data_IF_151547422482
#
_entry.id   IF_151547422482
#
_cell.length_a   1.000
_cell.length_b   1.000
_cell.length_c   1.000
_cell.angle_alpha   90.00
_cell.angle_beta   90.00
_cell.angle_gamma   90.00
#
_symmetry.space_group_name_H-M   'P 1'
#
loop_
_entity.id
_entity.type
_entity.pdbx_description
1 polymer ?
#
# COMPACT_ATOMS: atom_id res chain seq x y z
N UNK A 1 11.07 -26.78 4.19
CA UNK A 1 11.47 -25.52 4.47
C UNK A 1 10.34 -24.65 4.73
N UNK A 2 10.27 -24.14 5.94
CA UNK A 2 9.64 -23.29 6.22
C UNK A 2 9.71 -21.79 5.50
N UNK A 3 8.44 -21.23 4.94
CA UNK A 3 8.09 -19.60 4.26
C UNK A 3 8.75 -18.83 5.15
N UNK A 4 9.10 -17.60 5.71
CA UNK A 4 9.76 -16.77 6.29
C UNK A 4 7.84 -15.97 6.22
N UNK A 5 7.98 -15.12 8.05
CA UNK A 5 6.52 -14.86 7.75
C UNK A 5 7.10 -13.21 8.18
N UNK A 6 6.33 -12.22 7.61
CA UNK A 6 6.39 -11.45 7.15
C UNK A 6 5.47 -10.26 7.64
N UNK A 7 5.56 -9.38 8.81
CA UNK A 7 4.39 -8.21 8.88
C UNK A 7 4.66 -7.51 7.99
N UNK A 8 3.61 -6.73 7.67
CA UNK A 8 3.71 -5.14 6.69
C UNK A 8 2.81 -4.25 7.40
N UNK A 9 2.97 -3.44 7.31
CA UNK A 9 2.52 -2.44 8.08
C UNK A 9 2.48 -1.23 7.37
N UNK A 10 1.16 -0.52 6.75
CA UNK A 10 1.16 0.28 5.80
C UNK A 10 -0.28 1.46 6.38
N UNK A 11 0.09 2.79 5.78
CA UNK A 11 -0.69 3.79 5.74
C UNK A 11 -0.41 4.67 4.44
N UNK A 12 -1.30 5.33 3.88
CA UNK A 12 -1.34 6.75 3.01
C UNK A 12 -2.08 7.94 3.65
N UNK A 13 -1.74 8.97 3.22
CA UNK A 13 -1.91 10.48 3.86
C UNK A 13 -2.22 11.22 2.34
N UNK A 14 -3.47 11.97 2.24
CA UNK A 14 -3.57 13.14 1.07
C UNK A 14 -3.91 14.12 1.67
N UNK A 15 -3.26 15.37 1.49
CA UNK A 15 -4.23 16.92 2.15
C UNK A 15 -4.70 17.18 0.80
N UNK A 16 -6.18 17.10 0.73
CA UNK A 16 -6.98 17.87 -0.21
C UNK A 16 -7.19 16.94 -1.18
N UNK A 17 -7.29 15.45 -1.49
CA UNK A 17 -7.53 14.57 -2.23
C UNK A 17 -8.36 14.98 -3.37
N UNK A 18 -8.32 15.43 -4.68
CA UNK A 18 -6.06 15.36 -4.90
C UNK A 18 -5.72 16.83 -4.24
N UNK A 19 -4.21 15.59 -3.89
CA UNK A 19 -3.53 17.04 -3.34
C UNK A 19 -1.96 16.41 -3.30
N UNK A 20 -0.74 17.13 -2.20
CA UNK A 20 -0.08 16.70 -1.98
C UNK A 20 -0.25 15.32 -0.94
N UNK A 21 0.30 14.45 -0.86
CA UNK A 21 0.39 13.28 -0.33
C UNK A 21 1.65 11.71 -0.24
N UNK A 22 1.55 10.78 0.71
CA UNK A 22 2.37 10.55 0.88
C UNK A 22 1.98 8.94 1.49
N UNK A 23 2.99 7.84 1.28
CA UNK A 23 2.59 6.43 2.59
C UNK A 23 4.13 6.58 3.64
N UNK A 24 3.65 5.25 4.47
CA UNK A 24 4.52 4.87 5.08
C UNK A 24 4.19 3.55 5.02
N UNK A 25 5.33 2.61 4.90
CA UNK A 25 5.33 1.33 5.67
C UNK A 25 6.33 0.21 6.22
N UNK A 26 5.98 -0.64 6.67
CA UNK A 26 6.92 -0.77 7.98
C UNK A 26 6.84 -2.52 7.79
N UNK A 27 7.95 -3.21 7.01
CA UNK A 27 8.16 -4.37 6.79
C UNK A 27 9.36 -4.95 7.78
N UNK A 28 8.73 -5.94 8.57
CA UNK A 28 9.37 -6.69 9.53
C UNK A 28 9.66 -8.33 9.62
N UNK A 29 10.49 -8.88 9.77
CA UNK A 29 10.73 -10.56 9.46
C UNK A 29 11.75 -10.60 11.00
N UNK A 30 10.70 -11.42 11.81
CA UNK A 30 11.58 -11.62 13.33
C UNK A 30 11.93 -10.20 13.74
N UNK A 31 13.24 -10.05 14.00
CA UNK A 31 14.14 -8.93 14.51
C UNK A 31 14.32 -7.50 13.13
N UNK A 32 14.43 -8.51 12.03
CA UNK A 32 14.51 -7.15 10.89
C UNK A 32 13.30 -6.35 11.10
N UNK A 33 13.63 -5.27 10.40
CA UNK A 33 13.03 -4.05 10.16
C UNK A 33 13.52 -3.35 9.18
N UNK A 34 12.35 -2.91 8.08
CA UNK A 34 12.84 -2.11 7.11
C UNK A 34 11.41 -1.03 7.10
N UNK A 35 11.63 0.22 6.34
CA UNK A 35 11.10 1.38 6.91
C UNK A 35 10.99 1.85 5.19
N UNK A 36 9.54 2.28 4.57
CA UNK A 36 9.78 2.63 3.31
C UNK A 36 8.82 4.20 3.61
N UNK A 37 8.88 5.32 3.35
CA UNK A 37 7.88 6.44 2.83
C UNK A 37 8.65 7.37 1.68
N UNK A 38 7.21 7.84 1.44
CA UNK A 38 7.58 8.89 0.30
C UNK A 38 6.73 9.72 -0.31
N UNK A 39 6.68 10.95 -0.34
CA UNK A 39 5.40 11.88 -0.94
C UNK A 39 5.62 12.61 -2.25
N UNK A 40 4.66 12.76 -2.40
CA UNK A 40 3.91 12.95 -3.82
C UNK A 40 2.95 14.50 -4.09
N UNK A 41 3.62 15.45 -5.04
CA UNK A 41 3.19 16.64 -5.59
C UNK A 41 1.45 16.51 -5.56
N UNK A 42 1.13 15.79 -6.31
CA UNK A 42 -0.49 15.40 -6.68
C UNK A 42 -0.85 13.93 -6.41
N UNK A 43 -1.46 13.57 -5.66
CA UNK A 43 -2.26 12.02 -5.80
C UNK A 43 -3.27 12.12 -4.78
N UNK A 44 -3.74 11.00 -4.90
CA UNK A 44 -5.26 10.45 -3.73
C UNK A 44 -4.61 9.48 -2.58
N UNK A 45 -5.47 9.72 -1.98
CA UNK A 45 -5.65 8.76 -0.76
C UNK A 45 -5.34 7.18 -0.73
N UNK A 46 -6.05 7.11 -1.61
CA UNK A 46 -6.21 5.34 -2.11
C UNK A 46 -5.31 4.91 -2.95
N UNK A 47 -4.34 6.42 -3.92
CA UNK A 47 -3.21 5.34 -4.68
C UNK A 47 -2.25 5.39 -3.42
N UNK A 48 -2.26 6.18 -2.40
CA UNK A 48 -0.78 6.03 -1.23
C UNK A 48 -1.19 5.42 -0.13
N UNK A 49 -2.60 4.78 -0.13
CA UNK A 49 -2.49 3.33 0.73
C UNK A 49 -1.95 2.13 0.01
N UNK A 50 -2.42 2.01 -1.68
CA UNK A 50 -2.28 1.04 -1.95
C UNK A 50 -0.81 0.88 -2.73
N UNK A 51 0.31 2.15 -2.93
CA UNK A 51 1.50 1.72 -3.04
C UNK A 51 2.24 1.98 -1.91
N UNK A 52 1.94 1.90 -0.86
CA UNK A 52 2.21 1.43 0.60
C UNK A 52 2.43 0.23 0.41
N UNK A 53 0.99 -0.74 0.15
CA UNK A 53 1.21 -1.96 0.20
C UNK A 53 2.24 -2.53 -0.99
N UNK A 54 2.16 -1.98 -1.98
CA UNK A 54 2.87 -2.38 -3.09
C UNK A 54 4.46 -1.81 -2.92
N UNK A 55 4.78 -1.38 -2.54
CA UNK A 55 6.31 -0.75 -1.90
C UNK A 55 6.81 -1.78 -1.16
N UNK A 56 6.29 -2.24 -0.08
CA UNK A 56 6.47 -3.00 0.91
C UNK A 56 6.44 -4.61 0.44
N UNK A 57 5.77 -4.78 -0.47
CA UNK A 57 5.74 -6.49 -1.24
C UNK A 57 6.83 -6.39 -2.00
N UNK A 58 7.12 -5.23 -2.47
CA UNK A 58 8.29 -5.53 -3.50
C UNK A 58 9.39 -5.62 -3.66
N UNK A 59 9.77 -5.33 -2.24
CA UNK A 59 11.17 -4.78 -0.87
C UNK A 59 10.97 -6.49 -0.60
N UNK A 60 10.31 -7.23 -0.78
CA UNK A 60 10.58 -8.69 -0.37
C UNK A 60 11.66 -9.40 -0.93
N UNK A 61 12.59 -9.77 -0.23
CA UNK A 61 13.77 -10.52 -0.77
C UNK A 61 13.54 -12.04 -0.89
N UNK A 62 12.95 -12.74 0.08
CA UNK A 62 12.71 -14.37 -0.09
C UNK A 62 11.65 -14.54 -1.68
N UNK A 63 12.03 -15.47 -1.81
CA UNK A 63 11.11 -15.94 -3.62
C UNK A 63 9.81 -15.97 -3.25
N UNK A 64 9.22 -17.12 -1.76
CA UNK A 64 8.32 -16.99 -1.49
C UNK A 64 8.10 -16.48 0.09
N UNK A 65 7.12 -15.94 0.52
CA UNK A 65 6.89 -15.38 2.14
C UNK A 65 5.22 -15.44 2.29
N UNK A 66 5.32 -15.76 3.67
CA UNK A 66 3.95 -15.44 4.13
C UNK A 66 3.92 -14.15 4.85
N UNK A 67 3.15 -13.49 4.18
CA UNK A 67 3.19 -11.71 4.41
C UNK A 67 1.47 -11.45 5.18
N UNK A 68 1.63 -10.79 6.20
CA UNK A 68 0.09 -10.03 7.05
C UNK A 68 0.43 -8.72 6.45
N UNK A 69 -0.53 -8.01 5.91
CA UNK A 69 -0.78 -6.83 5.46
C UNK A 69 -1.56 -6.12 6.95
N UNK A 70 -1.19 -5.48 7.05
CA UNK A 70 -1.90 -4.49 7.93
C UNK A 70 -2.30 -3.17 7.43
N UNK A 71 -3.81 -3.24 6.94
CA UNK A 71 -4.26 -1.53 6.32
C UNK A 71 -5.60 -1.20 6.95
N UNK A 72 -5.63 0.23 7.09
CA UNK A 72 -6.83 0.83 7.38
C UNK A 72 -7.65 1.21 6.34
N UNK A 73 -7.01 1.30 5.58
CA UNK A 73 -8.10 1.38 4.14
C UNK A 73 -8.81 0.19 3.51
N UNK A 74 -10.12 0.42 3.58
CA UNK A 74 -11.21 -0.60 3.13
C UNK A 74 -11.34 -0.82 1.80
N UNK A 75 -10.56 0.50 1.14
CA UNK A 75 -10.55 0.03 -0.51
C UNK A 75 -9.79 -0.98 -0.47
N UNK A 76 -8.57 -0.78 -0.05
CA UNK A 76 -7.29 -1.66 -0.71
C UNK A 76 -7.86 -3.13 0.27
N UNK A 77 -8.20 -3.54 1.38
CA UNK A 77 -8.50 -4.54 2.13
C UNK A 77 -9.24 -5.30 1.47
N UNK A 78 -10.62 -4.64 1.34
CA UNK A 78 -12.14 -5.13 0.35
C UNK A 78 -11.68 -5.55 -0.99
N UNK A 79 -11.28 -4.63 -2.04
CA UNK A 79 -10.76 -5.24 -3.29
C UNK A 79 -9.72 -6.54 -3.26
N UNK A 80 -9.12 -6.93 -2.29
CA UNK A 80 -8.36 -8.01 -2.51
C UNK A 80 -8.96 -9.46 -1.69
N UNK A 81 -9.62 -9.09 -0.33
CA UNK A 81 -10.08 -10.12 0.54
C UNK A 81 -11.79 -10.55 -0.27
N UNK A 82 -12.34 -9.49 -0.59
CA UNK A 82 -13.38 -9.62 -1.42
C UNK A 82 -13.66 -10.54 -2.67
N UNK A 83 -12.04 -10.58 -3.62
CA UNK A 83 -11.59 -10.31 -4.66
C UNK A 83 -12.46 -9.59 -5.96
N UNK A 84 -12.85 -8.46 -5.37
CA UNK A 84 -13.01 -7.44 -6.57
C UNK A 84 -12.18 -7.24 -7.66
N UNK A 85 -10.88 -7.14 -6.84
CA UNK A 85 -9.52 -7.06 -8.04
C UNK A 85 -10.06 -7.83 -9.17
N UNK A 86 -9.77 -9.22 -8.78
CA UNK A 86 -9.63 -10.16 -9.28
C UNK A 86 -11.17 -10.26 -10.42
N UNK A 87 -12.03 -9.90 -10.68
CA UNK A 87 -13.05 -9.40 -11.25
C UNK A 87 -12.39 -8.25 -12.16
N UNK A 88 -11.95 -7.27 -11.63
CA UNK A 88 -11.92 -5.95 -12.35
C UNK A 88 -10.46 -6.89 -13.12
N UNK A 89 -9.56 -6.66 -12.79
CA UNK A 89 -8.72 -7.93 -14.11
C UNK A 89 -8.74 -8.29 -14.77
N UNK A 90 -10.25 -9.20 -15.11
CA UNK A 90 -10.72 -10.30 -16.25
C UNK A 90 -11.48 -9.12 -16.78
N UNK A 91 -11.62 -8.04 -16.57
CA UNK A 91 -12.29 -6.93 -17.63
C UNK A 91 -11.59 -5.76 -17.82
N UNK A 92 -10.14 -6.31 -17.90
CA UNK A 92 -8.89 -5.54 -18.33
C UNK A 92 -8.99 -4.53 -17.49
N UNK A 93 -9.32 -4.19 -16.53
CA UNK A 93 -9.50 -2.65 -15.52
C UNK A 93 -10.82 -1.90 -16.33
N UNK A 94 -11.56 -2.02 -17.14
CA UNK A 94 -12.05 -1.10 -17.93
C UNK A 94 -13.19 -0.20 -16.69
N UNK A 95 -12.83 0.81 -17.17
CA UNK A 95 -13.44 1.69 -15.98
C UNK A 95 -13.25 2.27 -14.61
N UNK A 96 -12.12 1.32 -14.28
CA UNK A 96 -11.85 1.49 -13.11
C UNK A 96 -10.14 2.20 -12.52
N UNK A 97 -10.36 2.92 -11.94
CA UNK A 97 -9.47 3.98 -11.06
C UNK A 97 -8.00 3.16 -10.82
N UNK A 98 -6.99 3.92 -10.78
CA UNK A 98 -5.89 3.33 -10.33
C UNK A 98 -5.36 1.83 -10.74
N UNK A 99 -5.56 1.39 -12.59
CA UNK A 99 -5.61 0.48 -12.87
C UNK A 99 -3.95 -0.19 -12.88
N UNK A 100 -3.33 1.16 -13.00
CA UNK A 100 -2.00 0.60 -12.85
C UNK A 100 -1.25 0.55 -12.17
N UNK A 101 -1.50 0.59 -10.40
CA UNK A 101 -0.93 0.59 -9.48
C UNK A 101 -1.77 -0.96 -9.29
N UNK A 102 -2.85 -1.08 -9.81
CA UNK A 102 -3.69 -2.38 -9.68
C UNK A 102 -2.89 -3.72 -10.10
N UNK A 103 -2.46 -3.00 -11.32
CA UNK A 103 -1.52 -4.08 -12.27
C UNK A 103 -0.43 -4.52 -11.45
N UNK A 104 0.22 -3.36 -10.96
CA UNK A 104 1.55 -3.50 -10.23
C UNK A 104 1.52 -4.60 -8.92
N UNK A 105 0.41 -4.40 -8.44
CA UNK A 105 0.04 -5.24 -7.19
C UNK A 105 -0.41 -6.29 -6.96
N UNK A 106 -0.99 -6.73 -8.38
CA UNK A 106 -1.10 -8.09 -8.69
C UNK A 106 0.23 -8.83 -9.02
N UNK A 107 0.80 -8.49 -9.65
CA UNK A 107 2.32 -9.11 -10.22
C UNK A 107 3.01 -9.57 -8.99
N UNK A 108 3.20 -8.73 -7.45
CA UNK A 108 3.77 -8.89 -6.55
C UNK A 108 3.23 -9.93 -5.71
N UNK A 109 1.72 -9.35 -5.82
CA UNK A 109 0.82 -10.16 -5.16
C UNK A 109 0.74 -11.90 -5.24
N UNK A 110 1.06 -12.44 -6.47
CA UNK A 110 1.11 -13.59 -6.99
C UNK A 110 2.52 -14.54 -6.60
N UNK A 111 3.30 -13.69 -5.89
CA UNK A 111 4.16 -14.40 -5.68
C UNK A 111 4.89 -14.78 -4.02
N UNK A 112 3.88 -14.19 -3.51
CA UNK A 112 3.95 -14.71 -2.20
C UNK A 112 2.32 -15.00 -1.41
N UNK A 113 1.98 -15.50 -0.18
CA UNK A 113 1.07 -15.69 0.28
C UNK A 113 0.30 -14.59 0.63
N UNK A 114 -0.49 -13.81 0.62
CA UNK A 114 -0.52 -12.57 1.37
C UNK A 114 -2.12 -12.57 1.92
N UNK A 115 -2.53 -12.11 2.77
CA UNK A 115 -3.38 -11.74 3.66
C UNK A 115 -3.14 -10.48 4.51
N UNK A 116 -4.34 -9.76 3.98
CA UNK A 116 -4.79 -8.76 4.82
C UNK A 116 -5.64 -8.48 6.02
N UNK A 117 -5.32 -7.57 7.07
CA UNK A 117 -6.08 -7.51 8.41
C UNK A 117 -6.28 -5.58 8.37
N UNK A 118 -8.05 -5.74 8.33
CA UNK A 118 -8.34 -4.34 8.72
C UNK A 118 -8.24 -4.03 9.63
N UNK A 119 -7.67 -2.70 10.16
CA UNK A 119 -7.01 -1.87 11.09
C UNK A 119 -7.78 -1.05 11.73
N UNK A 120 -8.89 -1.05 12.32
CA UNK A 120 -10.13 0.18 12.11
C UNK A 120 -9.47 1.34 13.29
N UNK A 121 -9.07 2.15 12.27
CA UNK A 121 -9.25 3.78 12.76
C UNK A 121 -8.11 3.95 13.89
N UNK A 122 -6.56 3.36 13.57
CA UNK A 122 -5.33 3.37 14.38
C UNK A 122 -5.18 3.02 15.63
N UNK A 123 -6.61 2.91 16.29
CA UNK A 123 -6.16 3.03 17.62
C UNK A 123 -5.86 1.63 17.83
N UNK A 124 -4.80 1.85 19.36
CA UNK A 124 -4.18 0.48 19.82
C UNK A 124 -3.04 -0.11 18.79
N UNK A 125 -2.69 0.50 17.97
CA UNK A 125 -1.70 -0.44 16.29
C UNK A 125 -0.81 0.87 16.67
N UNK A 126 0.23 0.74 17.18
CA UNK A 126 1.62 1.63 17.14
C UNK A 126 2.04 1.16 16.01
N UNK A 127 2.55 0.30 15.39
CA UNK A 127 3.16 0.29 14.33
C UNK A 127 2.40 1.03 12.90
N UNK A 128 1.15 0.94 12.70
CA UNK A 128 -0.04 1.55 12.03
C UNK A 128 -0.08 3.24 12.45
N UNK A 129 0.08 3.84 13.37
CA UNK A 129 0.58 4.99 13.97
C UNK A 129 1.74 5.37 13.35
N UNK A 130 2.73 4.55 13.44
CA UNK A 130 3.86 4.91 13.00
C UNK A 130 3.82 5.25 11.79
N UNK A 131 3.26 4.45 10.63
CA UNK A 131 3.14 4.90 9.38
C UNK A 131 2.65 6.12 9.01
N UNK A 132 1.56 6.55 9.89
CA UNK A 132 0.55 7.34 9.51
C UNK A 132 1.24 8.22 9.53
N UNK A 133 2.37 8.82 10.56
CA UNK A 133 3.14 9.59 10.81
C UNK A 133 4.11 9.73 9.38
N UNK A 134 5.01 8.86 9.57
CA UNK A 134 5.94 8.62 7.93
C UNK A 134 5.01 8.92 6.84
N UNK A 135 3.57 8.46 6.71
CA UNK A 135 3.45 8.91 5.55
C UNK A 135 2.61 10.58 5.53
N UNK A 136 2.58 11.25 6.14
CA UNK A 136 2.17 12.32 6.85
C UNK A 136 3.26 13.65 6.52
N UNK A 137 4.31 12.76 7.21
CA UNK A 137 5.70 13.72 6.99
C UNK A 137 6.14 13.68 5.46
N UNK A 138 6.02 12.45 5.16
CA UNK A 138 6.25 12.44 3.40
C UNK A 138 5.64 13.38 2.44
N UNK A 139 4.20 13.50 2.70
CA UNK A 139 3.71 14.05 1.87
C UNK A 139 4.27 15.73 2.23
N UNK A 140 4.96 15.91 3.52
CA UNK A 140 5.26 17.51 3.59
C UNK A 140 6.64 17.80 3.21
N UNK A 141 6.91 16.74 2.76
CA UNK A 141 8.60 17.52 2.25
C UNK A 141 8.34 18.62 1.01
N UNK A 142 9.56 19.20 0.85
CA UNK A 142 10.08 20.08 -0.19
C UNK A 142 10.08 19.42 -1.55
N UNK A 143 10.82 18.19 -1.59
CA UNK A 143 11.08 17.51 -2.99
C UNK A 143 9.87 16.53 -3.50
N UNK A 144 8.46 17.05 -3.72
CA UNK A 144 8.05 15.82 -3.82
C UNK A 144 7.59 14.83 -4.95
N UNK A 145 7.72 14.06 -5.36
CA UNK A 145 7.70 13.16 -6.74
C UNK A 145 6.89 13.27 -7.41
N UNK A 146 6.88 12.86 -8.33
CA UNK A 146 5.46 12.91 -9.37
C UNK A 146 4.96 11.62 -9.54
N UNK A 147 3.60 11.86 -9.26
CA UNK A 147 2.85 10.38 -9.22
C UNK A 147 2.24 10.28 -10.89
N UNK A 148 3.36 9.32 -11.17
CA UNK A 148 3.50 9.48 -13.08
C UNK A 148 2.18 8.79 -13.59
N UNK A 149 1.83 7.80 -12.46
CA UNK A 149 0.54 6.91 -13.12
C UNK A 149 -1.06 7.56 -12.96
N UNK A 150 -0.92 8.85 -12.03
CA UNK A 150 -2.05 9.41 -11.68
C UNK A 150 -2.92 10.35 -12.22
N UNK A 151 -3.97 10.30 -13.44
CA UNK A 151 -4.58 11.65 -13.93
C UNK A 151 -5.71 11.98 -12.90
N UNK A 152 -6.07 13.52 -13.71
CA UNK A 152 -6.99 14.07 -12.51
C UNK A 152 -8.29 13.43 -13.27
N UNK A 153 -8.43 13.10 -14.49
CA UNK A 153 -9.54 12.66 -15.31
C UNK A 153 -9.65 11.13 -15.28
N UNK A 154 -10.04 10.32 -14.20
CA UNK A 154 -10.31 9.12 -14.31
C UNK A 154 -11.88 8.36 -15.19
#
# INVERSE_FOLDING_TARGET
>A
MDRAHIQLYTDGACSGNPGPGGYGAILRCGSYEKVFSAGYATTTNNRMELLAVITGLEAIRWAQADVTVWSDSSYVVDAVEKGWVFSWEQKGFAKKANADLWQRFLAVYRRHQVRFVWVRGHNGHPENERCDRLAVAASQEKNLLVDVGYTKEA
#
